data_IF_173405440745
#
_entry.id   IF_173405440745
#
_cell.length_a   1.000
_cell.length_b   1.000
_cell.length_c   1.000
_cell.angle_alpha   90.00
_cell.angle_beta   90.00
_cell.angle_gamma   90.00
#
_symmetry.space_group_name_H-M   'P 1'
#
loop_
_entity.id
_entity.type
_entity.pdbx_description
1 polymer ?
#
# COMPACT_ATOMS: atom_id res chain seq x y z
N UNK A 1 -20.45 -11.12 20.57
CA UNK A 1 -19.47 -12.31 19.80
C UNK A 1 -18.33 -12.35 18.89
N UNK A 2 -17.17 -11.88 19.71
CA UNK A 2 -15.76 -12.07 18.97
C UNK A 2 -15.35 -12.31 17.95
N UNK A 3 -16.16 -13.57 18.15
CA UNK A 3 -15.60 -14.82 16.73
C UNK A 3 -16.24 -14.00 15.40
N UNK A 4 -17.63 -13.74 15.50
CA UNK A 4 -18.39 -12.88 14.37
C UNK A 4 -18.00 -11.75 13.88
N UNK A 5 -17.49 -10.88 14.99
CA UNK A 5 -16.68 -9.39 14.86
C UNK A 5 -15.38 -9.67 13.86
N UNK A 6 -14.93 -10.62 14.66
CA UNK A 6 -13.27 -10.79 13.39
C UNK A 6 -13.80 -11.78 11.68
N UNK A 7 -14.87 -12.45 12.21
CA UNK A 7 -15.12 -13.02 10.69
C UNK A 7 -15.37 -12.20 10.12
N UNK A 8 -16.47 -10.97 10.17
CA UNK A 8 -16.86 -9.81 9.19
C UNK A 8 -15.86 -9.11 9.22
N UNK A 9 -14.96 -8.71 10.06
CA UNK A 9 -13.44 -8.01 9.72
C UNK A 9 -12.68 -8.51 8.33
N UNK A 10 -11.74 -9.75 9.00
CA UNK A 10 -12.25 -10.70 7.59
C UNK A 10 -12.50 -10.44 5.86
N UNK A 11 -13.95 -10.80 6.47
CA UNK A 11 -14.53 -10.59 4.75
C UNK A 11 -14.81 -9.56 4.80
N UNK A 12 -14.65 -8.13 5.16
CA UNK A 12 -14.78 -6.98 4.49
C UNK A 12 -13.13 -6.59 4.27
N UNK A 13 -12.02 -7.12 4.74
CA UNK A 13 -10.79 -6.75 4.48
C UNK A 13 -10.51 -7.28 2.99
N UNK A 14 -11.23 -9.10 2.88
CA UNK A 14 -11.34 -9.14 1.21
C UNK A 14 -11.33 -8.35 0.37
N UNK A 15 -13.19 -8.60 0.11
CA UNK A 15 -13.79 -7.30 -0.67
C UNK A 15 -12.61 -5.82 -1.35
N UNK A 16 -11.89 -5.24 0.03
CA UNK A 16 -11.24 -4.09 -0.09
C UNK A 16 -10.06 -4.48 -1.01
N UNK A 17 -9.40 -5.83 -0.57
CA UNK A 17 -8.40 -6.02 -0.88
C UNK A 17 -8.33 -6.47 -2.46
N UNK A 18 -9.56 -7.36 -3.22
CA UNK A 18 -9.96 -7.59 -4.03
C UNK A 18 -10.29 -6.60 -5.21
N UNK A 19 -10.39 -5.43 -4.87
CA UNK A 19 -10.48 -3.97 -5.75
C UNK A 19 -9.75 -3.05 -5.44
N UNK A 20 -8.97 -2.96 -3.98
CA UNK A 20 -7.63 -2.04 -3.74
C UNK A 20 -6.60 -2.31 -4.60
N UNK A 21 -6.51 -3.89 -4.17
CA UNK A 21 -4.53 -4.02 -4.38
C UNK A 21 -4.10 -4.24 -5.96
N UNK A 22 -5.43 -4.47 -7.05
CA UNK A 22 -5.58 -4.33 -8.13
C UNK A 22 -4.93 -2.92 -8.76
N UNK A 23 -5.62 -2.00 -8.24
CA UNK A 23 -6.10 -0.83 -8.82
C UNK A 23 -4.61 -0.12 -8.81
N UNK A 24 -4.27 -0.51 -6.99
CA UNK A 24 -2.74 0.15 -6.90
C UNK A 24 -1.58 -0.84 -7.45
N UNK A 25 -1.77 -1.60 -8.00
CA UNK A 25 -0.44 -2.63 -8.66
C UNK A 25 -0.61 -2.20 -9.93
N UNK A 26 -2.27 -1.84 -10.52
CA UNK A 26 -2.01 -1.34 -12.07
C UNK A 26 -1.42 0.02 -11.77
N UNK A 27 -2.20 0.94 -11.51
CA UNK A 27 -1.78 2.44 -11.12
C UNK A 27 0.23 2.31 -10.85
N UNK A 28 0.95 1.42 -9.68
CA UNK A 28 2.43 1.58 -10.49
C UNK A 28 2.99 1.12 -11.31
N UNK A 29 2.48 -0.19 -12.20
CA UNK A 29 3.05 -0.48 -13.51
C UNK A 29 2.44 0.55 -14.68
N UNK A 30 1.25 1.35 -14.82
CA UNK A 30 1.16 1.80 -15.78
C UNK A 30 1.04 3.14 -15.32
N UNK A 31 2.18 3.90 -14.55
CA UNK A 31 2.30 5.40 -13.56
C UNK A 31 2.77 6.09 -14.57
N UNK A 32 3.62 5.82 -15.95
CA UNK A 32 3.97 6.84 -16.76
C UNK A 32 3.02 7.10 -17.49
N UNK A 33 2.26 6.01 -18.19
CA UNK A 33 1.35 6.10 -19.26
C UNK A 33 0.31 6.94 -18.56
N UNK A 34 -0.37 6.66 -17.11
CA UNK A 34 -1.12 7.78 -16.47
C UNK A 34 -1.31 8.82 -16.72
N UNK A 35 0.37 9.16 -16.17
CA UNK A 35 0.89 10.43 -15.93
C UNK A 35 0.62 11.16 -17.39
N UNK A 36 0.95 10.62 -18.67
CA UNK A 36 1.30 11.22 -20.19
C UNK A 36 -0.19 11.62 -20.10
N UNK A 37 -0.80 10.59 -20.14
CA UNK A 37 -2.42 10.67 -20.95
C UNK A 37 -3.00 12.11 -19.60
N UNK A 38 -3.07 12.11 -18.93
CA UNK A 38 -3.59 13.11 -17.52
C UNK A 38 -3.14 14.31 -17.75
N UNK A 39 -1.78 14.56 -17.51
CA UNK A 39 -1.18 15.16 -17.23
C UNK A 39 0.18 16.05 -18.39
N UNK A 40 0.46 15.12 -18.73
CA UNK A 40 1.11 15.09 -20.17
C UNK A 40 2.80 15.37 -19.90
N UNK A 41 3.72 14.85 -20.56
CA UNK A 41 5.09 14.47 -20.75
C UNK A 41 5.65 15.42 -19.89
N UNK A 42 5.67 16.62 -19.75
CA UNK A 42 6.30 17.58 -18.83
C UNK A 42 6.62 17.57 -17.21
N UNK A 43 5.12 15.86 -16.51
CA UNK A 43 4.97 15.60 -15.63
C UNK A 43 5.85 14.42 -14.83
N UNK A 44 6.54 14.01 -15.87
CA UNK A 44 7.52 12.45 -15.57
C UNK A 44 7.86 11.73 -14.14
N UNK A 45 8.23 13.42 -13.70
CA UNK A 45 8.38 12.69 -11.81
C UNK A 45 7.08 12.73 -11.07
N UNK A 46 6.10 13.13 -11.90
CA UNK A 46 4.28 12.45 -11.11
C UNK A 46 4.29 11.20 -10.87
N UNK A 47 4.66 10.85 -12.05
CA UNK A 47 4.82 9.17 -12.41
C UNK A 47 5.16 8.38 -11.17
N UNK A 48 6.26 8.53 -10.28
CA UNK A 48 6.87 8.02 -9.24
C UNK A 48 5.82 8.52 -8.34
N UNK A 49 5.60 9.34 -8.33
CA UNK A 49 4.64 9.96 -7.00
C UNK A 49 3.49 9.11 -6.79
N UNK A 50 2.83 8.85 -8.20
CA UNK A 50 1.25 8.40 -8.52
C UNK A 50 1.26 6.92 -8.14
N UNK A 51 2.72 6.31 -8.91
CA UNK A 51 2.80 4.51 -8.49
C UNK A 51 2.91 4.32 -6.80
N UNK A 52 4.19 4.71 -7.18
CA UNK A 52 4.55 4.63 -5.44
C UNK A 52 3.70 4.70 -4.50
N UNK A 53 2.80 5.49 -4.44
CA UNK A 53 1.68 6.36 -3.08
C UNK A 53 0.24 5.29 -3.60
N UNK A 54 0.15 5.26 -4.62
CA UNK A 54 -0.92 4.05 -5.23
C UNK A 54 -0.70 2.99 -4.23
N UNK A 55 0.36 2.25 -5.07
CA UNK A 55 0.18 0.90 -4.37
C UNK A 55 0.47 1.05 -2.71
N UNK A 56 1.26 1.64 -2.22
CA UNK A 56 1.73 2.02 -0.85
C UNK A 56 0.34 2.18 -0.12
N UNK A 57 -0.33 3.04 -0.68
CA UNK A 57 -1.85 3.02 -0.34
C UNK A 57 -2.97 2.23 -0.38
N UNK A 58 -3.12 1.33 -1.46
CA UNK A 58 -3.51 0.51 -1.55
C UNK A 58 -3.69 -0.84 -0.17
N UNK A 59 -2.11 -1.07 0.29
CA UNK A 59 -1.50 -1.76 1.01
C UNK A 59 -2.27 -1.62 2.01
N UNK A 60 -2.02 0.17 2.52
CA UNK A 60 -2.13 0.57 3.75
C UNK A 60 -3.72 0.49 4.00
N UNK A 61 -4.85 0.91 3.17
CA UNK A 61 -6.06 0.44 3.35
C UNK A 61 -6.63 -0.23 3.84
N UNK A 62 -6.04 -1.51 3.22
CA UNK A 62 -6.76 -3.07 3.17
C UNK A 62 -6.09 -3.64 4.60
N UNK A 63 -5.26 -3.29 5.06
CA UNK A 63 -4.36 -3.26 6.61
C UNK A 63 -4.20 -1.96 7.52
N UNK A 64 -3.16 -1.64 7.65
CA UNK A 64 -2.98 -0.25 8.88
C UNK A 64 -4.56 0.31 9.07
N UNK A 65 -4.78 0.64 8.06
CA UNK A 65 -6.37 1.82 8.03
C UNK A 65 -7.80 0.75 8.68
N UNK A 66 -7.76 -0.13 8.25
CA UNK A 66 -8.61 -1.26 8.49
C UNK A 66 -8.68 -1.78 9.87
N UNK A 67 -7.04 -2.06 10.70
CA UNK A 67 -7.11 -2.60 11.83
C UNK A 67 -7.11 -1.37 12.75
N UNK A 68 -6.80 0.37 12.45
CA UNK A 68 -7.17 1.50 13.01
C UNK A 68 -8.87 1.83 13.36
N UNK A 69 -9.56 0.62 12.38
CA UNK A 69 -10.99 0.68 12.44
C UNK A 69 -11.82 -0.32 13.65
N UNK A 70 -10.87 -1.48 13.80
CA UNK A 70 -10.81 -2.28 14.61
C UNK A 70 -10.57 -1.42 15.93
N UNK A 71 -9.83 -0.92 16.50
CA UNK A 71 -9.37 0.12 17.88
C UNK A 71 -10.17 0.66 17.90
N UNK A 72 -11.16 1.84 17.37
CA UNK A 72 -11.99 2.33 17.20
C UNK A 72 -13.59 1.60 17.64
N UNK A 73 -13.81 0.66 17.34
CA UNK A 73 -14.73 -0.49 17.15
C UNK A 73 -14.78 -1.08 18.46
N UNK A 74 -13.50 -1.34 18.80
CA UNK A 74 -13.10 -1.81 20.24
C UNK A 74 -13.34 -0.86 21.63
N UNK A 75 -13.60 0.54 21.31
CA UNK A 75 -13.39 1.79 22.23
C UNK A 75 -11.86 1.81 22.41
N UNK A 76 -10.88 1.36 21.92
CA UNK A 76 -9.29 1.71 22.40
C UNK A 76 -8.82 2.40 21.12
N UNK A 77 -9.36 3.75 20.53
CA UNK A 77 -9.27 4.70 19.71
C UNK A 77 -7.15 4.97 20.11
N UNK A 78 -6.94 5.39 21.49
CA UNK A 78 -5.66 5.18 21.65
C UNK A 78 -4.64 4.55 21.07
N UNK A 79 -4.68 3.29 20.34
CA UNK A 79 -4.10 2.26 19.85
C UNK A 79 -3.81 3.42 18.53
N UNK A 80 -4.49 3.70 17.86
CA UNK A 80 -4.25 4.36 16.10
C UNK A 80 -3.37 5.57 16.62
N UNK A 81 -3.46 6.43 17.96
CA UNK A 81 -2.92 7.70 17.96
C UNK A 81 -1.52 7.42 18.15
N UNK A 82 -0.86 6.08 19.30
CA UNK A 82 0.12 5.11 19.23
C UNK A 82 0.77 5.13 18.06
N UNK A 83 0.04 4.61 17.21
CA UNK A 83 1.11 3.81 15.74
C UNK A 83 0.92 5.30 14.79
N UNK A 84 0.62 6.56 14.94
CA UNK A 84 0.74 7.53 14.00
C UNK A 84 1.76 8.50 15.20
N UNK A 85 1.93 8.40 16.44
CA UNK A 85 3.27 8.91 16.94
C UNK A 85 4.10 8.38 16.73
N UNK A 86 4.17 6.81 16.98
CA UNK A 86 5.41 6.24 16.59
C UNK A 86 5.93 6.08 14.85
N UNK A 87 4.76 6.20 13.95
CA UNK A 87 5.21 6.66 12.85
C UNK A 87 5.61 7.99 12.40
N UNK A 88 5.42 8.85 12.71
CA UNK A 88 5.99 10.30 13.24
C UNK A 88 7.65 9.91 13.88
N UNK A 89 8.04 9.59 14.77
CA UNK A 89 9.57 9.51 15.20
C UNK A 89 10.44 8.71 13.90
N UNK A 90 9.82 7.89 13.51
CA UNK A 90 10.47 7.03 12.34
C UNK A 90 10.36 8.25 11.01
N UNK A 91 9.37 8.91 10.95
CA UNK A 91 9.59 8.75 9.35
C UNK A 91 9.94 10.51 9.09
N UNK A 92 10.18 11.17 11.05
CA UNK A 92 10.65 12.59 11.04
C UNK A 92 12.52 12.58 11.06
N UNK A 93 13.25 11.38 10.85
CA UNK A 93 14.80 11.29 10.86
C UNK A 93 14.53 10.47 8.98
N UNK A 94 13.93 9.75 8.84
CA UNK A 94 13.74 9.66 7.70
C UNK A 94 13.77 10.50 6.60
N UNK A 95 12.97 11.98 6.69
CA UNK A 95 12.36 12.78 5.54
C UNK A 95 13.66 13.71 6.33
N UNK A 96 14.45 13.72 7.00
CA UNK A 96 15.80 14.55 7.13
C UNK A 96 16.90 14.10 6.51
N UNK A 97 16.91 12.89 6.30
CA UNK A 97 18.19 11.94 5.79
C UNK A 97 17.62 12.12 3.98
N UNK A 98 16.69 11.98 3.54
CA UNK A 98 16.44 11.57 2.38
C UNK A 98 16.28 12.89 1.98
N UNK A 99 16.26 14.19 1.97
CA UNK A 99 16.16 15.40 1.15
C UNK A 99 17.59 15.51 1.00
N UNK A 100 18.11 15.45 1.60
CA UNK A 100 20.01 15.08 1.67
C UNK A 100 19.88 14.78 -0.35
N UNK A 101 19.54 13.97 -1.17
CA UNK A 101 19.54 13.09 -1.75
C UNK A 101 18.67 13.45 -3.06
N UNK A 102 18.12 12.87 -4.16
CA UNK A 102 17.58 12.81 -5.30
C UNK A 102 15.46 13.26 -5.02
N UNK A 103 14.84 13.51 -5.76
CA UNK A 103 13.75 13.32 -5.40
C UNK A 103 12.87 11.67 -5.34
N UNK A 104 13.35 10.92 -6.19
CA UNK A 104 12.54 9.51 -6.33
C UNK A 104 13.64 9.11 -5.23
N UNK A 105 14.30 9.18 -4.29
CA UNK A 105 15.08 7.86 -3.15
C UNK A 105 13.73 8.90 -2.38
N UNK A 106 13.33 10.42 -1.86
CA UNK A 106 12.70 10.63 -1.17
C UNK A 106 11.32 10.21 -0.99
N UNK A 107 10.48 9.63 -2.22
CA UNK A 107 9.23 9.63 -2.70
C UNK A 107 9.38 8.15 -2.42
N UNK A 108 10.12 7.02 -2.46
CA UNK A 108 10.72 5.42 -2.44
C UNK A 108 10.75 5.29 -0.75
N UNK A 109 11.81 6.21 -0.78
CA UNK A 109 11.79 6.23 1.15
C UNK A 109 10.73 6.65 2.22
N UNK A 110 9.82 7.27 1.33
CA UNK A 110 8.73 7.45 2.08
C UNK A 110 7.61 6.52 1.85
N UNK A 111 7.45 6.13 1.06
CA UNK A 111 6.56 4.72 0.60
C UNK A 111 6.83 3.72 1.67
N UNK A 112 8.20 3.14 1.52
CA UNK A 112 8.74 1.98 2.23
C UNK A 112 8.18 2.60 3.98
N UNK A 113 8.83 3.81 3.89
CA UNK A 113 8.38 4.19 5.58
C UNK A 113 6.98 3.92 6.36
N UNK A 114 6.22 3.90 5.32
CA UNK A 114 4.54 3.86 5.54
C UNK A 114 4.32 2.17 6.10
N UNK A 115 5.04 1.14 5.20
CA UNK A 115 5.17 -0.35 6.29
C UNK A 115 5.64 -0.61 7.78
N UNK A 116 5.87 0.35 8.17
CA UNK A 116 6.36 0.57 9.80
C UNK A 116 5.26 0.51 10.37
N UNK A 117 4.34 1.39 9.59
CA UNK A 117 3.34 1.54 10.19
C UNK A 117 2.06 0.57 10.73
N UNK A 118 2.30 -0.07 9.43
CA UNK A 118 1.50 -1.75 9.03
C UNK A 118 2.18 -2.16 10.43
N UNK A 119 3.52 -2.84 10.50
CA UNK A 119 3.76 -3.52 11.24
C UNK A 119 3.98 -3.36 12.62
N UNK A 120 3.43 -1.56 13.19
CA UNK A 120 3.38 -1.37 14.79
C UNK A 120 1.64 -1.83 14.96
N UNK A 121 0.59 -1.40 13.53
CA UNK A 121 -0.53 -1.72 14.08
C UNK A 121 -0.85 -3.30 13.86
N UNK A 122 0.04 -3.88 13.15
CA UNK A 122 -0.69 -5.57 13.88
C UNK A 122 0.13 -6.12 14.73
N UNK A 123 1.05 -5.78 15.32
CA UNK A 123 1.82 -6.06 16.88
C UNK A 123 0.50 -5.48 18.03
N UNK A 124 0.23 -4.28 17.77
CA UNK A 124 -0.71 -3.73 18.57
C UNK A 124 -2.61 -4.64 18.69
N UNK A 125 -2.82 -4.74 17.59
CA UNK A 125 -4.08 -5.81 16.94
C UNK A 125 -3.63 -7.14 17.51
N UNK A 126 -2.51 -7.77 17.57
CA UNK A 126 -2.03 -8.91 18.29
C UNK A 126 -1.68 -9.07 19.76
N UNK A 127 -1.12 -7.81 20.33
CA UNK A 127 -1.45 -8.02 21.74
C UNK A 127 -2.48 -7.44 22.54
N UNK A 128 -3.40 -6.34 22.00
CA UNK A 128 -4.35 -5.75 22.89
C UNK A 128 -5.55 -6.09 22.11
N UNK A 129 -5.75 -6.47 21.20
CA UNK A 129 -7.17 -7.22 20.72
C UNK A 129 -7.06 -8.88 20.55
N UNK A 130 -6.28 -9.26 20.40
CA UNK A 130 -5.49 -10.21 20.33
C UNK A 130 -6.68 -11.17 19.29
N UNK A 131 -6.32 -10.65 18.04
CA UNK A 131 -6.79 -10.79 16.66
C UNK A 131 -5.66 -10.72 15.81
N UNK A 132 -5.55 -12.26 15.33
CA UNK A 132 -4.30 -12.97 14.20
C UNK A 132 -3.69 -11.61 13.35
N UNK A 133 -2.78 -11.05 13.70
CA UNK A 133 -1.85 -10.66 12.74
C UNK A 133 -1.51 -11.30 11.35
N UNK A 134 -1.09 -12.70 11.68
CA UNK A 134 -0.67 -12.80 10.51
C UNK A 134 -1.81 -13.80 9.38
N UNK A 135 -3.34 -13.89 9.99
CA UNK A 135 -4.18 -13.99 9.30
C UNK A 135 -4.68 -12.42 8.64
N UNK A 136 -4.31 -11.68 8.86
CA UNK A 136 -4.49 -9.89 7.95
C UNK A 136 -3.53 -10.23 7.03
N UNK A 137 -2.63 -10.46 7.16
CA UNK A 137 -1.45 -11.26 5.81
C UNK A 137 -1.53 -11.74 4.92
N UNK A 138 -1.98 -13.20 5.40
CA UNK A 138 -2.15 -13.97 4.59
C UNK A 138 -3.62 -13.77 3.20
N UNK A 139 -4.50 -12.73 4.18
CA UNK A 139 -5.84 -13.07 3.31
C UNK A 139 -6.02 -11.74 2.43
N UNK A 140 -4.84 -11.05 2.51
CA UNK A 140 -4.39 -10.11 0.97
C UNK A 140 -3.08 -10.70 0.40
N UNK A 141 -2.97 -11.82 1.03
CA UNK A 141 -1.27 -12.41 0.17
C UNK A 141 -1.71 -12.78 -1.51
N UNK A 142 -2.81 -13.62 -1.40
CA UNK A 142 -3.73 -14.36 -2.63
C UNK A 142 -3.86 -13.11 -3.32
N UNK A 143 -4.62 -12.04 -3.14
CA UNK A 143 -4.69 -10.63 -4.02
C UNK A 143 -3.53 -9.81 -4.22
N UNK A 144 -2.35 -9.42 -3.21
CA UNK A 144 -0.73 -9.64 -4.01
C UNK A 144 -0.46 -10.36 -4.93
N UNK A 145 -0.21 -11.46 -5.01
CA UNK A 145 0.20 -12.63 -5.87
C UNK A 145 -0.18 -12.72 -7.08
N UNK A 146 -1.68 -12.48 -6.73
CA UNK A 146 -2.82 -12.49 -8.03
C UNK A 146 -2.13 -11.38 -8.94
N UNK A 147 -2.23 -9.85 -8.24
CA UNK A 147 -1.96 -9.06 -8.92
C UNK A 147 -1.21 -8.23 -9.31
N UNK A 148 0.25 -9.22 -8.61
CA UNK A 148 1.29 -8.78 -9.19
C UNK A 148 1.85 -9.64 -10.13
N UNK A 149 1.63 -10.99 -10.59
CA UNK A 149 1.53 -11.69 -11.50
C UNK A 149 0.70 -11.17 -13.24
N UNK A 150 -0.33 -10.52 -12.98
CA UNK A 150 -1.12 -9.49 -13.67
C UNK A 150 -0.89 -8.38 -14.27
N UNK A 151 -0.21 -8.08 -12.92
CA UNK A 151 0.50 -6.66 -13.30
C UNK A 151 1.93 -7.02 -14.23
N UNK A 152 2.84 -8.30 -13.81
CA UNK A 152 4.36 -8.34 -14.65
C UNK A 152 3.99 -8.63 -15.71
N UNK A 153 3.03 -9.64 -16.70
CA UNK A 153 2.41 -10.17 -17.45
C UNK A 153 2.10 -8.67 -18.33
N UNK A 154 1.01 -7.97 -17.73
CA UNK A 154 0.70 -6.56 -18.66
C UNK A 154 1.65 -5.65 -18.83
N UNK A 155 2.62 -5.85 -18.40
CA UNK A 155 4.26 -4.93 -18.36
C UNK A 155 4.86 -5.22 -19.26
N UNK A 156 5.02 -6.90 -19.66
CA UNK A 156 5.88 -7.71 -20.26
C UNK A 156 4.88 -7.48 -21.86
N UNK A 157 4.02 -7.20 -21.79
CA UNK A 157 2.92 -6.87 -23.03
C UNK A 157 3.18 -5.84 -23.69
N UNK A 158 2.98 -4.93 -22.80
CA UNK A 158 3.31 -3.59 -23.47
C UNK A 158 5.22 -3.41 -23.77
N UNK A 159 6.18 -3.98 -23.22
CA UNK A 159 7.24 -3.83 -23.68
C UNK A 159 7.57 -4.65 -25.40
N UNK A 160 6.98 -6.08 -25.50
CA UNK A 160 6.48 -6.16 -26.15
C UNK A 160 6.02 -5.49 -27.58
N UNK A 161 5.45 -5.38 -27.49
CA UNK A 161 4.17 -4.17 -28.36
C UNK A 161 4.85 -2.99 -28.50
N UNK A 162 5.96 -2.22 -27.80
CA UNK A 162 6.64 -1.11 -28.20
C UNK A 162 7.67 -1.74 -28.94
N UNK A 163 8.07 -2.55 -28.24
CA UNK A 163 9.38 -3.07 -29.58
C UNK A 163 9.29 -3.58 -30.96
N UNK A 164 7.98 -4.48 -30.95
CA UNK A 164 7.35 -4.36 -32.39
C UNK A 164 7.42 -3.53 -33.67
N UNK A 165 6.09 -2.31 -32.77
CA UNK A 165 6.16 -1.56 -33.59
C UNK A 165 7.70 -0.19 -33.79
N UNK A 166 8.35 0.00 -33.39
CA UNK A 166 9.72 0.37 -33.51
C UNK A 166 10.52 -0.09 -34.84
N UNK A 167 9.96 -1.37 -35.25
CA UNK A 167 11.09 -2.28 -35.83
C UNK A 167 10.10 -2.17 -37.30
N UNK A 168 8.81 -1.84 -37.58
CA UNK A 168 8.22 -1.41 -38.71
C UNK A 168 8.20 0.06 -39.44
#
# INVERSE_FOLDING_TARGET
>A
DEQAFSNTFFTFQRYMALFLVPIGIGLFVFQDFVVDLLLGPQWKLAGIVLGSWALSSAIMTVTANLISEVFRAKGVPNLSFWTQILHLVVLIPVIYICIQYDFSTFVYARSIVRMEMLMVAMIFLALFIHMSALRVITNIGVYLITASIVGAVAYSALHVYDAVWWTI
#
